data_IF_495339689317
#
_entry.id   IF_495339689317
#
_cell.length_a   1.000
_cell.length_b   1.000
_cell.length_c   1.000
_cell.angle_alpha   90.00
_cell.angle_beta   90.00
_cell.angle_gamma   90.00
#
_symmetry.space_group_name_H-M   'P 1'
#
loop_
_entity.id
_entity.type
_entity.pdbx_description
1 polymer ?
#
# COMPACT_ATOMS: atom_id res chain seq x y z
N UNK A 1 -4.55 -32.09 3.71
CA UNK A 1 -4.26 -30.95 3.48
C UNK A 1 -4.15 -30.51 4.86
N UNK A 2 -3.26 -29.92 5.22
CA UNK A 2 -2.72 -29.27 6.58
C UNK A 2 -2.44 -27.65 6.46
N UNK A 3 -3.68 -26.56 6.09
CA UNK A 3 -2.99 -25.36 5.94
C UNK A 3 -3.21 -24.88 7.49
N UNK A 4 -2.26 -23.96 7.89
CA UNK A 4 -2.23 -23.18 9.01
C UNK A 4 -2.17 -21.87 9.15
N UNK A 5 -2.99 -20.83 9.89
CA UNK A 5 -2.62 -19.08 9.97
C UNK A 5 -1.32 -18.96 9.86
N UNK A 6 -0.95 -17.73 9.26
CA UNK A 6 0.08 -17.10 9.25
C UNK A 6 0.16 -16.19 10.25
N UNK A 7 1.01 -16.29 11.03
CA UNK A 7 1.04 -15.75 11.95
C UNK A 7 2.88 -15.01 12.59
N UNK A 8 3.61 -15.15 11.41
CA UNK A 8 4.94 -14.59 11.21
C UNK A 8 5.08 -14.37 9.92
N UNK A 9 6.45 -13.39 9.69
CA UNK A 9 7.22 -13.29 8.13
C UNK A 9 7.61 -15.02 7.78
N UNK A 10 7.86 -15.77 8.22
CA UNK A 10 8.57 -16.72 8.25
C UNK A 10 7.54 -17.81 7.63
N UNK A 11 6.17 -17.82 7.79
CA UNK A 11 4.71 -18.67 7.33
C UNK A 11 4.26 -18.11 6.21
N UNK A 12 4.48 -16.11 6.21
CA UNK A 12 3.94 -15.21 5.13
C UNK A 12 5.29 -16.19 4.20
N UNK A 13 6.19 -15.95 3.80
CA UNK A 13 7.31 -16.65 2.89
C UNK A 13 7.13 -17.82 2.37
N UNK A 14 6.35 -18.88 3.67
CA UNK A 14 6.35 -20.19 3.22
C UNK A 14 5.24 -20.36 2.59
N UNK A 15 4.32 -19.28 2.68
CA UNK A 15 2.78 -19.25 1.89
C UNK A 15 3.33 -18.44 0.78
N UNK A 16 3.91 -17.87 0.02
CA UNK A 16 4.22 -17.31 -0.80
C UNK A 16 4.94 -18.21 -1.40
N UNK A 17 6.15 -19.09 -1.46
CA UNK A 17 7.06 -19.77 -1.66
C UNK A 17 5.62 -21.12 -2.23
N UNK A 18 5.36 -21.43 -1.63
CA UNK A 18 4.12 -22.39 -1.58
C UNK A 18 2.91 -21.84 -2.56
N UNK A 19 2.10 -20.23 -2.92
CA UNK A 19 1.72 -19.83 -4.03
C UNK A 19 2.52 -19.99 -5.35
N UNK A 20 3.38 -19.89 -5.55
CA UNK A 20 4.96 -19.62 -6.62
C UNK A 20 4.73 -21.32 -7.00
N UNK A 21 4.86 -22.70 -6.52
CA UNK A 21 4.52 -23.41 -6.39
C UNK A 21 3.36 -24.27 -7.29
N UNK A 22 2.24 -23.49 -7.24
CA UNK A 22 0.91 -24.21 -7.23
C UNK A 22 -0.02 -22.89 -8.64
N UNK A 23 0.48 -21.94 -8.46
CA UNK A 23 0.11 -20.56 -9.34
C UNK A 23 -0.27 -21.22 -10.74
N UNK A 24 0.11 -22.35 -10.67
CA UNK A 24 -0.14 -22.59 -12.50
C UNK A 24 -0.92 -24.22 -12.01
N UNK A 25 -1.89 -24.39 -11.31
CA UNK A 25 -2.83 -25.65 -11.06
C UNK A 25 -3.65 -25.42 -11.58
N UNK A 26 -4.18 -26.12 -12.57
CA UNK A 26 -5.57 -26.41 -13.13
C UNK A 26 -6.70 -26.37 -12.21
N UNK A 27 -7.68 -25.37 -12.86
CA UNK A 27 -8.91 -25.19 -12.12
C UNK A 27 -9.32 -26.35 -11.58
N UNK A 28 -10.34 -26.73 -11.07
CA UNK A 28 -10.90 -27.67 -10.07
C UNK A 28 -9.68 -28.72 -9.58
N UNK A 29 -8.62 -28.66 -9.53
CA UNK A 29 -7.56 -29.23 -8.32
C UNK A 29 -7.45 -28.68 -7.04
N UNK A 30 -6.88 -29.85 -6.23
CA UNK A 30 -7.00 -29.85 -5.05
C UNK A 30 -5.65 -28.95 -4.76
N UNK A 31 -4.29 -28.43 -5.32
CA UNK A 31 -3.60 -27.54 -5.87
C UNK A 31 -4.70 -26.09 -6.16
N UNK A 32 -5.39 -26.01 -6.64
CA UNK A 32 -6.25 -24.57 -6.96
C UNK A 32 -6.64 -24.01 -5.63
N UNK A 33 -7.69 -25.13 -5.20
CA UNK A 33 -8.49 -25.07 -3.73
C UNK A 33 -7.54 -24.41 -2.60
N UNK A 34 -6.36 -24.82 -2.65
CA UNK A 34 -5.32 -24.71 -2.00
C UNK A 34 -4.82 -23.72 -1.84
N UNK A 35 -4.17 -22.87 -3.33
CA UNK A 35 -4.24 -21.45 -4.02
C UNK A 35 -5.10 -20.76 -3.06
N UNK A 36 -6.41 -20.66 -3.72
CA UNK A 36 -7.32 -19.41 -3.03
C UNK A 36 -7.30 -19.58 -1.21
N UNK A 37 -7.20 -20.38 -0.52
CA UNK A 37 -7.36 -20.80 0.35
C UNK A 37 -6.00 -19.90 1.19
N UNK A 38 -5.02 -20.09 0.83
CA UNK A 38 -3.56 -19.28 0.50
C UNK A 38 -3.18 -17.97 0.55
N UNK A 39 -4.53 -17.18 -0.66
CA UNK A 39 -4.21 -16.18 -1.44
C UNK A 39 -4.74 -15.46 0.37
N UNK A 40 -6.76 -15.67 0.77
CA UNK A 40 -6.96 -15.73 1.69
C UNK A 40 -6.96 -15.30 3.40
N UNK A 41 -5.34 -16.56 3.33
CA UNK A 41 -4.44 -16.54 4.55
C UNK A 41 -3.88 -15.15 4.53
N UNK A 42 -2.97 -14.71 3.05
CA UNK A 42 -2.16 -14.02 2.96
C UNK A 42 -3.08 -12.66 3.50
N UNK A 43 -4.01 -12.74 3.06
CA UNK A 43 -4.84 -10.99 2.67
C UNK A 43 -5.13 -10.91 4.09
N UNK A 44 -5.72 -12.26 4.88
CA UNK A 44 -5.83 -12.02 6.53
C UNK A 44 -4.16 -11.83 7.12
N UNK A 45 -3.63 -12.08 6.70
CA UNK A 45 -2.30 -12.04 7.78
C UNK A 45 -1.70 -10.55 7.56
N UNK A 46 -1.62 -9.47 6.15
CA UNK A 46 -1.65 -8.50 6.03
C UNK A 46 -2.34 -7.42 6.78
N UNK A 47 -3.68 -7.84 6.81
CA UNK A 47 -4.49 -6.66 7.45
C UNK A 47 -3.88 -7.14 8.67
N UNK A 48 -3.55 -7.87 9.41
CA UNK A 48 -3.14 -8.16 11.08
C UNK A 48 -1.78 -7.92 11.55
N UNK A 49 -0.36 -8.29 10.31
CA UNK A 49 0.65 -7.48 10.40
C UNK A 49 0.89 -5.89 10.06
N UNK A 50 0.31 -5.76 9.27
CA UNK A 50 0.03 -4.26 8.45
C UNK A 50 -1.37 -4.37 8.85
N UNK A 51 -1.52 -3.50 10.42
CA UNK A 51 -2.92 -3.44 9.97
C UNK A 51 -2.02 -1.29 9.68
N UNK A 52 -3.10 -1.18 8.37
CA UNK A 52 -3.04 0.09 8.17
C UNK A 52 -3.00 1.02 8.71
N UNK A 53 -2.03 1.25 9.56
CA UNK A 53 -1.68 2.50 10.37
C UNK A 53 -2.03 3.48 9.91
N UNK A 54 -2.20 4.97 10.37
CA UNK A 54 -2.57 5.79 10.08
C UNK A 54 -1.11 6.44 8.51
N UNK A 55 -1.99 6.45 7.70
CA UNK A 55 -1.04 6.33 6.50
C UNK A 55 -1.21 7.99 6.23
N UNK A 56 0.11 8.47 6.98
CA UNK A 56 0.38 10.04 6.74
C UNK A 56 0.31 9.65 4.97
N UNK A 57 -0.07 10.88 5.07
CA UNK A 57 -0.66 11.20 3.20
C UNK A 57 1.15 11.87 2.69
N UNK A 58 2.00 12.37 3.51
CA UNK A 58 2.71 13.16 3.13
C UNK A 58 3.89 11.49 3.09
N UNK A 59 3.95 10.75 4.01
CA UNK A 59 5.02 9.83 3.74
C UNK A 59 4.28 8.76 2.48
N UNK A 60 3.25 8.45 2.50
CA UNK A 60 2.80 8.33 0.65
C UNK A 60 3.16 8.90 0.04
N UNK A 61 3.32 10.03 -0.66
CA UNK A 61 3.77 11.10 -1.29
C UNK A 61 5.32 10.84 -1.23
N UNK A 62 5.87 10.71 -0.14
CA UNK A 62 7.77 10.78 -0.69
C UNK A 62 7.95 9.32 -0.92
N UNK A 63 7.28 8.46 -0.70
CA UNK A 63 7.44 7.18 -1.04
C UNK A 63 7.44 6.85 -2.63
N UNK A 64 5.76 7.47 -2.62
CA UNK A 64 6.02 7.57 -4.73
C UNK A 64 7.25 8.49 -5.11
N UNK A 65 7.64 9.44 -4.73
CA UNK A 65 8.33 10.37 -5.43
C UNK A 65 9.79 9.48 -5.35
N UNK A 66 10.05 8.69 -4.26
CA UNK A 66 11.53 7.57 -4.27
C UNK A 66 11.50 7.04 -5.12
N UNK A 67 10.32 6.23 -5.77
CA UNK A 67 10.18 4.90 -6.81
C UNK A 67 10.16 5.61 -7.79
N UNK A 68 9.57 6.43 -7.69
CA UNK A 68 9.38 7.44 -9.70
C UNK A 68 10.67 8.70 -10.01
N UNK A 69 11.63 8.44 -9.01
CA UNK A 69 12.66 9.43 -8.78
C UNK A 69 12.03 11.07 -9.28
N UNK A 70 11.19 11.33 -8.21
CA UNK A 70 10.71 12.53 -8.50
C UNK A 70 10.98 13.52 -7.61
N UNK A 71 11.67 14.76 -8.06
CA UNK A 71 11.42 15.88 -6.65
C UNK A 71 10.26 16.63 -6.85
N UNK A 72 10.30 17.41 -5.66
CA UNK A 72 9.20 17.80 -4.99
C UNK A 72 8.69 19.34 -6.05
N UNK A 73 9.35 19.85 -7.19
CA UNK A 73 8.54 20.56 -7.77
C UNK A 73 8.22 19.66 -8.90
N UNK A 74 8.15 18.48 -8.69
CA UNK A 74 7.03 17.78 -9.92
C UNK A 74 6.05 17.33 -9.25
N UNK A 75 5.63 17.72 -8.07
CA UNK A 75 4.79 17.82 -7.38
C UNK A 75 3.18 18.64 -7.57
N UNK A 76 3.99 19.78 -7.98
CA UNK A 76 2.76 21.06 -8.34
C UNK A 76 1.90 20.90 -9.24
N UNK A 77 2.10 19.89 -10.20
CA UNK A 77 0.15 19.94 -11.10
C UNK A 77 -0.54 19.11 -9.90
N UNK A 78 -0.03 18.48 -9.42
CA UNK A 78 -1.05 17.51 -8.28
C UNK A 78 -1.19 18.53 -6.96
N UNK A 79 -0.28 19.93 -6.20
CA UNK A 79 -0.77 19.90 -5.22
C UNK A 79 -0.93 21.76 -5.16
N UNK A 80 -0.12 21.98 -5.99
CA UNK A 80 -0.02 23.66 -6.63
C UNK A 80 1.05 24.04 -6.32
N UNK A 81 1.68 25.30 -5.83
CA UNK A 81 2.43 25.94 -6.13
C UNK A 81 3.94 25.07 -5.37
N UNK A 82 4.94 25.17 -5.42
CA UNK A 82 6.19 24.76 -4.70
C UNK A 82 5.93 24.88 -3.38
N UNK A 83 5.82 26.51 -2.87
CA UNK A 83 5.81 27.06 -1.66
C UNK A 83 4.76 25.86 -0.71
N UNK A 84 3.63 25.60 -1.39
CA UNK A 84 2.42 24.47 -0.78
C UNK A 84 2.20 23.21 -0.88
N UNK A 85 3.54 22.42 -1.74
CA UNK A 85 4.21 21.31 -1.66
C UNK A 85 4.75 21.30 -0.66
N UNK A 86 5.77 22.16 -0.17
CA UNK A 86 6.84 22.21 0.79
C UNK A 86 6.40 22.21 2.04
N UNK A 87 5.01 23.47 2.22
CA UNK A 87 4.12 23.29 3.39
C UNK A 87 3.40 21.69 3.50
N UNK A 88 2.93 21.17 2.68
CA UNK A 88 2.41 19.96 2.85
C UNK A 88 3.53 18.64 3.07
N UNK A 89 4.45 18.87 2.27
CA UNK A 89 5.54 17.81 2.66
C UNK A 89 6.48 17.63 4.09
N UNK A 90 6.22 19.30 4.76
CA UNK A 90 6.73 19.76 6.02
C UNK A 90 5.59 19.53 7.21
N UNK A 91 4.73 18.48 6.71
CA UNK A 91 2.67 18.67 7.70
C UNK A 91 2.37 20.17 8.16
N UNK A 92 2.98 21.19 7.77
CA UNK A 92 2.56 22.79 8.23
C UNK A 92 1.07 23.09 7.43
N UNK A 93 0.80 21.99 6.16
CA UNK A 93 -0.81 21.99 5.83
C UNK A 93 -1.25 20.84 5.62
N UNK A 94 -2.46 20.26 5.51
CA UNK A 94 -3.01 19.18 5.28
C UNK A 94 -3.48 19.41 3.30
N UNK A 95 -3.47 18.22 3.14
CA UNK A 95 -4.06 17.81 1.67
C UNK A 95 -5.49 18.31 1.62
N UNK A 96 -5.89 18.95 0.26
CA UNK A 96 -7.65 18.89 0.46
C UNK A 96 -7.57 17.77 -0.53
N UNK A 97 -9.11 17.45 -0.33
CA UNK A 97 -9.57 16.54 -1.75
C UNK A 97 -9.03 16.51 -2.76
N UNK A 98 -9.40 17.88 -3.32
CA UNK A 98 -8.62 18.17 -4.58
C UNK A 98 -7.32 17.56 -4.55
N UNK A 99 -6.41 17.82 -3.62
CA UNK A 99 -5.20 17.41 -4.31
C UNK A 99 -4.89 16.01 -4.05
N UNK A 100 -5.38 15.35 -3.15
CA UNK A 100 -5.67 13.78 -2.70
C UNK A 100 -6.30 13.18 -4.35
N UNK A 101 -7.36 13.60 -4.76
CA UNK A 101 -7.72 12.91 -6.45
C UNK A 101 -6.83 12.94 -6.81
N UNK A 102 -5.92 14.15 -7.44
CA UNK A 102 -4.81 14.30 -8.52
C UNK A 102 -3.39 13.92 -7.92
N UNK A 103 -3.12 13.38 -7.09
CA UNK A 103 -2.07 12.37 -6.51
C UNK A 103 -2.67 11.15 -7.10
N UNK A 104 -3.73 10.86 -6.40
CA UNK A 104 -4.42 9.27 -6.61
C UNK A 104 -4.00 9.04 -8.39
N UNK A 105 -4.90 10.08 -8.86
CA UNK A 105 -5.14 10.21 -10.57
C UNK A 105 -3.78 10.05 -11.44
N UNK A 106 -2.71 10.80 -10.91
CA UNK A 106 -1.90 11.39 -11.61
C UNK A 106 -0.27 10.44 -10.77
N UNK A 107 -0.41 9.99 -9.92
CA UNK A 107 1.17 9.39 -9.45
C UNK A 107 0.23 7.71 -8.88
N UNK A 108 -0.79 7.56 -8.77
CA UNK A 108 -1.67 5.97 -8.74
C UNK A 108 -1.19 5.69 -6.74
N UNK A 109 -1.07 6.80 -5.98
CA UNK A 109 -0.84 6.48 -4.55
C UNK A 109 -2.50 6.00 -4.34
N UNK A 110 -2.48 4.77 -3.57
CA UNK A 110 -3.93 4.35 -2.94
C UNK A 110 -4.73 5.69 -2.36
N UNK A 111 -5.63 6.03 -2.45
CA UNK A 111 -6.87 6.84 -1.50
C UNK A 111 -6.49 6.73 -0.43
N UNK A 112 -6.20 5.32 0.20
CA UNK A 112 -6.43 5.02 1.77
C UNK A 112 -4.84 5.71 2.35
N UNK A 113 -4.20 5.91 1.30
CA UNK A 113 -2.73 6.15 1.63
C UNK A 113 -3.03 7.70 1.77
N UNK A 114 -4.03 8.29 1.21
CA UNK A 114 -4.20 9.84 1.42
C UNK A 114 -4.68 10.23 1.79
N UNK A 115 -5.66 9.68 2.45
CA UNK A 115 -7.11 10.30 3.48
C UNK A 115 -7.17 10.19 4.83
N UNK A 116 -5.99 9.47 5.09
CA UNK A 116 -5.55 9.09 6.65
C UNK A 116 -5.12 10.69 6.83
N UNK A 117 -5.73 10.20 8.80
CA UNK A 117 -5.34 11.70 9.19
C UNK A 117 -4.01 11.44 9.91
N UNK A 118 -2.96 12.22 9.60
CA UNK A 118 -2.11 12.34 10.75
C UNK A 118 -1.71 12.62 12.33
N UNK A 119 -2.16 11.46 13.02
CA UNK A 119 -1.86 11.56 14.51
C UNK A 119 -1.09 12.36 14.62
N UNK A 120 -1.48 14.17 15.28
CA UNK A 120 -0.46 14.76 16.29
C UNK A 120 -0.70 14.36 17.45
N UNK A 121 1.02 13.91 17.78
CA UNK A 121 1.16 14.08 19.05
C UNK A 121 1.86 14.78 19.49
#
# INVERSE_FOLDING_TARGET
>A
MNIKPIRNDDDLRAAFERLEAIFQAPEGSAEADEMEILVALVEACENRHYPIGPADPVEAIKFRMEQQGLAPKDLEPYIGSSGRVSEILNRKRPLSLRMIKRLHDGLRIPYESLLSQAHSI
#
